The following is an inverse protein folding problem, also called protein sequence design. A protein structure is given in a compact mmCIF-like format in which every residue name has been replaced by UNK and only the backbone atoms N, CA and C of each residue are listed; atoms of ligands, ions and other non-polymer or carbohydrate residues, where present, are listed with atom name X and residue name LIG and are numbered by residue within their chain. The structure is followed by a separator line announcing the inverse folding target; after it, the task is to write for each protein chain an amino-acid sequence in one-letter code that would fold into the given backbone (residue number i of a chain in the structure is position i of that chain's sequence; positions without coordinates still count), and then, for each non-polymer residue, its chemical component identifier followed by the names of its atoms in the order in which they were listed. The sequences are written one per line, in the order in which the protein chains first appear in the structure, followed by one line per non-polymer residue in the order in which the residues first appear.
data_IF_132597329216
#
_entry.id   IF_132597329216
#
_cell.length_a   1.000
_cell.length_b   1.000
_cell.length_c   1.000
_cell.angle_alpha   90.00
_cell.angle_beta   90.00
_cell.angle_gamma   90.00
#
_symmetry.space_group_name_H-M   'P 1'
#
loop_
_entity.id
_entity.type
_entity.pdbx_description
1 polymer ?
#
# COMPACT_ATOMS: atom_id res chain seq x y z
N UNK A 1 15.37 1.41 7.44
CA UNK A 1 15.51 1.88 5.96
C UNK A 1 14.30 2.12 5.41
N UNK A 2 14.29 3.55 5.11
CA UNK A 2 12.57 4.19 4.53
C UNK A 2 12.34 3.26 3.20
N UNK A 3 11.69 2.62 2.53
CA UNK A 3 11.26 2.59 1.08
C UNK A 3 11.93 3.29 0.02
N UNK A 4 12.79 2.98 -0.45
CA UNK A 4 13.53 3.73 -1.77
C UNK A 4 12.63 4.42 -3.02
N UNK A 5 11.95 5.58 -3.12
CA UNK A 5 11.29 6.32 -4.06
C UNK A 5 11.46 4.99 -5.38
N UNK A 6 12.30 4.42 -5.74
CA UNK A 6 12.31 3.72 -6.84
C UNK A 6 11.45 2.55 -6.65
N UNK A 7 11.25 1.84 -5.89
CA UNK A 7 10.02 0.89 -5.59
C UNK A 7 9.06 1.75 -5.83
N UNK A 8 8.40 2.43 -5.47
CA UNK A 8 7.23 3.13 -6.50
C UNK A 8 7.10 3.52 -7.44
N UNK A 9 8.15 4.45 -8.18
CA UNK A 9 7.95 4.14 -9.30
C UNK A 9 8.07 2.96 -10.34
N UNK A 10 9.12 2.00 -9.65
CA UNK A 10 8.31 1.00 -10.58
C UNK A 10 7.21 -0.02 -9.97
N UNK A 11 7.05 -0.06 -9.28
CA UNK A 11 5.24 -0.02 -8.91
C UNK A 11 4.16 0.81 -10.03
N UNK A 12 4.14 1.99 -9.63
CA UNK A 12 3.49 2.79 -10.46
C UNK A 12 3.48 2.62 -11.68
N UNK A 13 5.04 2.68 -12.77
CA UNK A 13 5.05 2.60 -13.78
C UNK A 13 4.46 0.79 -14.35
N UNK A 14 4.61 -0.51 -13.51
CA UNK A 14 4.28 -1.34 -13.23
C UNK A 14 2.73 -1.51 -13.71
N UNK A 15 1.98 -0.82 -12.93
CA UNK A 15 0.36 -0.11 -12.84
C UNK A 15 -0.36 -0.22 -14.07
N UNK A 16 0.68 1.03 -14.64
CA UNK A 16 0.07 2.14 -15.86
C UNK A 16 0.42 1.36 -16.84
N UNK A 17 1.03 -0.01 -17.17
CA UNK A 17 1.32 -0.62 -18.14
C UNK A 17 0.26 -1.39 -18.83
N UNK A 18 -0.70 -1.97 -17.48
CA UNK A 18 -1.72 -2.84 -17.85
C UNK A 18 -3.28 -1.31 -17.69
N UNK A 19 -3.08 0.06 -17.02
CA UNK A 19 -3.63 0.56 -16.65
C UNK A 19 -3.45 1.95 -17.43
N UNK A 20 -3.10 2.11 -18.88
CA UNK A 20 -2.72 3.42 -19.18
C UNK A 20 -3.26 4.25 -18.87
N UNK A 21 -5.15 4.48 -18.89
CA UNK A 21 -5.87 5.47 -18.83
C UNK A 21 -5.84 6.29 -17.31
N UNK A 22 -5.13 5.17 -16.65
CA UNK A 22 -5.07 6.25 -14.85
C UNK A 22 -4.01 6.94 -14.71
N UNK A 23 -2.96 7.11 -16.09
CA UNK A 23 -1.91 7.68 -15.87
C UNK A 23 -2.27 9.40 -15.21
N UNK A 24 -3.43 9.88 -15.81
CA UNK A 24 -3.87 11.38 -14.94
C UNK A 24 -4.43 11.33 -13.72
N UNK A 25 -4.82 10.41 -13.30
CA UNK A 25 -4.80 9.97 -11.75
C UNK A 25 -3.30 10.09 -10.79
N UNK A 26 -2.40 9.37 -11.15
CA UNK A 26 -1.23 8.80 -10.58
C UNK A 26 -0.34 10.17 -10.99
N UNK A 27 0.27 11.21 -12.17
CA UNK A 27 0.73 12.03 -12.41
C UNK A 27 0.74 12.61 -11.28
N UNK A 28 0.24 13.23 -10.28
CA UNK A 28 0.74 14.25 -9.28
C UNK A 28 1.28 13.00 -8.16
N UNK A 29 1.12 11.74 -7.97
CA UNK A 29 1.90 11.08 -7.23
C UNK A 29 3.79 11.02 -8.20
N UNK A 30 3.85 10.90 -9.29
CA UNK A 30 4.95 10.86 -10.24
C UNK A 30 5.83 12.08 -10.21
N UNK A 31 5.09 13.32 -10.14
CA UNK A 31 5.72 14.56 -10.42
C UNK A 31 6.24 14.98 -8.32
N UNK A 32 5.54 14.29 -7.57
CA UNK A 32 5.97 14.65 -6.23
C UNK A 32 7.37 13.67 -5.97
N UNK A 33 7.40 12.10 -6.58
CA UNK A 33 8.49 11.31 -6.77
C UNK A 33 10.01 11.89 -7.18
N UNK A 34 9.67 12.37 -8.56
CA UNK A 34 10.84 13.13 -9.58
C UNK A 34 10.87 14.85 -8.65
N UNK A 35 10.58 15.30 -7.90
CA UNK A 35 10.86 16.30 -7.06
C UNK A 35 11.40 16.16 -5.84
N UNK A 36 12.04 14.60 -5.39
CA UNK A 36 12.56 13.51 -4.69
C UNK A 36 11.54 14.15 -3.40
N UNK A 37 10.38 14.45 -3.39
CA UNK A 37 9.54 14.10 -1.55
C UNK A 37 9.59 12.99 -1.07
N UNK A 38 9.52 12.91 0.28
CA UNK A 38 9.45 11.30 0.24
C UNK A 38 8.35 11.32 0.82
N UNK A 39 6.89 11.12 -0.19
CA UNK A 39 5.99 10.36 0.12
C UNK A 39 5.34 9.06 0.87
N UNK A 40 6.75 8.85 1.64
CA UNK A 40 6.35 7.46 2.11
C UNK A 40 6.05 7.63 3.95
N UNK A 41 6.69 9.24 4.10
CA UNK A 41 6.52 9.96 5.36
C UNK A 41 4.71 10.27 5.82
N UNK A 42 4.23 10.55 6.80
CA UNK A 42 2.88 10.58 6.86
C UNK A 42 2.98 12.30 7.10
N UNK A 43 3.96 12.94 7.52
CA UNK A 43 4.64 14.28 7.50
C UNK A 43 4.52 15.11 6.32
N UNK A 44 4.39 14.41 5.07
CA UNK A 44 4.67 14.55 3.90
C UNK A 44 3.21 15.15 3.35
N UNK A 45 2.86 16.69 3.86
CA UNK A 45 1.25 16.96 3.52
C UNK A 45 0.43 17.51 2.60
N UNK A 46 1.95 17.42 1.00
CA UNK A 46 1.17 17.48 -0.11
C UNK A 46 0.77 16.33 -0.69
N UNK A 47 0.86 15.32 -0.19
CA UNK A 47 0.34 14.10 -0.74
C UNK A 47 1.17 12.73 -0.07
N UNK A 48 0.82 11.46 0.36
CA UNK A 48 1.46 10.44 0.77
C UNK A 48 1.09 9.11 0.54
N UNK A 49 1.72 8.03 0.35
CA UNK A 49 1.26 6.49 0.12
C UNK A 49 1.00 5.94 1.29
N UNK A 50 0.02 5.28 1.28
CA UNK A 50 -0.86 4.30 2.43
C UNK A 50 -0.57 3.29 2.29
N UNK A 51 -0.67 1.92 2.58
CA UNK A 51 -1.17 0.74 2.28
C UNK A 51 -2.44 0.29 2.67
N UNK A 52 -3.03 -0.75 2.54
CA UNK A 52 -4.00 -1.94 2.49
C UNK A 52 -4.18 -2.76 2.01
N UNK A 53 -4.46 -3.93 2.83
CA UNK A 53 -4.53 -5.50 2.63
C UNK A 53 -5.61 -5.63 2.60
N UNK A 54 -6.07 -6.18 1.68
CA UNK A 54 -7.25 -7.09 1.62
C UNK A 54 -6.80 -8.50 1.83
N UNK A 55 -7.79 -9.03 2.79
CA UNK A 55 -7.26 -10.30 3.10
C UNK A 55 -8.13 -11.63 2.96
N UNK A 56 -8.44 -12.53 2.56
CA UNK A 56 -9.60 -13.25 2.23
C UNK A 56 -8.88 -15.13 2.75
N UNK A 57 -9.84 -15.43 3.20
CA UNK A 57 -10.38 -16.55 3.64
C UNK A 57 -10.84 -17.84 2.23
N UNK A 58 -10.63 -19.30 2.57
CA UNK A 58 -10.86 -19.88 1.73
C UNK A 58 -12.43 -19.90 1.20
N UNK A 59 -13.17 -19.46 2.12
CA UNK A 59 -14.85 -19.15 2.09
C UNK A 59 -14.88 -17.87 0.97
N UNK A 60 -14.00 -17.11 0.55
CA UNK A 60 -14.43 -15.75 0.19
C UNK A 60 -14.65 -15.04 0.83
N UNK A 61 -14.68 -14.71 2.15
CA UNK A 61 -14.92 -13.94 3.00
C UNK A 61 -13.63 -12.69 3.27
N UNK A 62 -13.99 -11.16 3.51
CA UNK A 62 -13.08 -10.29 3.63
C UNK A 62 -12.47 -10.16 5.06
N UNK A 63 -11.15 -10.01 5.54
CA UNK A 63 -11.61 -9.01 6.62
C UNK A 63 -11.12 -7.95 6.78
N UNK A 64 -11.91 -7.54 7.64
CA UNK A 64 -12.02 -6.08 8.07
C UNK A 64 -11.86 -5.79 9.81
N UNK A 65 -11.45 -4.54 9.58
CA UNK A 65 -11.34 -3.79 11.12
C UNK A 65 -12.26 -2.81 11.06
N UNK A 66 -12.59 -2.39 12.83
CA UNK A 66 -13.91 -1.83 12.89
C UNK A 66 -12.90 -0.35 13.17
N UNK A 67 -12.84 0.51 12.33
CA UNK A 67 -11.81 1.74 12.79
C UNK A 67 -12.32 2.84 13.78
N UNK A 68 -11.84 2.67 14.63
CA UNK A 68 -12.55 3.67 15.86
C UNK A 68 -13.03 5.09 15.55
N UNK A 69 -12.17 5.58 14.61
CA UNK A 69 -12.04 7.18 14.26
C UNK A 69 -13.25 7.47 13.25
N UNK A 70 -13.34 6.62 12.18
CA UNK A 70 -14.31 6.40 11.43
C UNK A 70 -15.85 5.72 11.88
N UNK A 71 -16.01 4.92 12.85
CA UNK A 71 -16.67 4.20 13.27
C UNK A 71 -17.21 3.22 12.08
N UNK A 72 -16.44 2.57 10.54
CA UNK A 72 -16.93 2.30 9.36
C UNK A 72 -15.84 0.91 9.57
N UNK A 73 -16.26 -0.18 9.01
CA UNK A 73 -15.69 -1.51 8.86
C UNK A 73 -15.03 -1.00 7.41
N UNK A 74 -13.38 -1.34 7.36
CA UNK A 74 -12.51 -1.43 6.75
C UNK A 74 -11.36 -2.18 6.37
N UNK A 75 -11.03 -2.93 5.00
CA UNK A 75 -9.66 -3.34 5.41
C UNK A 75 -7.99 -2.98 6.21
N UNK A 76 -7.63 -3.57 7.00
CA UNK A 76 -6.21 -3.33 7.80
C UNK A 76 -5.25 -2.75 6.65
N UNK A 77 -4.51 -1.86 7.48
CA UNK A 77 -3.88 -0.96 6.61
C UNK A 77 -3.78 0.42 7.63
N UNK A 78 -2.40 1.02 6.63
CA UNK A 78 -1.60 2.43 7.26
C UNK A 78 -0.43 3.18 6.54
N UNK A 79 0.25 3.64 7.44
CA UNK A 79 1.55 4.09 6.75
C UNK A 79 2.84 3.03 6.71
N UNK A 80 3.65 3.28 5.97
CA UNK A 80 4.73 2.86 5.48
C UNK A 80 5.57 3.42 7.20
N UNK A 81 6.57 2.22 7.45
CA UNK A 81 7.31 3.09 8.90
C UNK A 81 8.38 3.02 8.03
N UNK A 82 9.88 3.43 9.16
CA UNK A 82 11.04 3.44 8.33
C UNK A 82 11.54 1.83 8.92
N UNK A 83 11.23 1.11 9.29
CA UNK A 83 11.56 -0.36 9.18
C UNK A 83 11.31 -1.02 7.93
N UNK A 84 10.41 -0.56 7.27
CA UNK A 84 9.45 -1.31 6.01
C UNK A 84 10.54 -1.18 4.70
N UNK A 85 10.83 -1.69 4.09
CA UNK A 85 12.10 -1.93 2.63
C UNK A 85 10.81 -2.01 1.63
N UNK A 86 9.54 -2.55 1.66
CA UNK A 86 8.66 -2.50 0.35
C UNK A 86 7.14 -2.13 1.39
N UNK A 87 6.38 -1.53 0.13
CA UNK A 87 4.85 -1.72 0.63
C UNK A 87 4.65 -2.89 1.17
N UNK A 88 4.88 -3.82 0.40
CA UNK A 88 4.49 -5.61 0.80
C UNK A 88 5.23 -6.12 2.09
N UNK A 89 5.80 -5.54 2.91
CA UNK A 89 6.20 -5.29 4.43
C UNK A 89 5.42 -4.55 4.90
N UNK A 90 5.35 -3.38 4.96
CA UNK A 90 4.57 -2.21 5.46
C UNK A 90 2.79 -2.83 5.70
N UNK A 91 2.28 -3.59 4.49
CA UNK A 91 0.58 -3.95 4.64
C UNK A 91 0.88 -5.12 5.46
N UNK A 92 2.11 -6.23 5.93
CA UNK A 92 1.66 -7.26 5.79
C UNK A 92 2.21 -6.89 7.94
N UNK A 93 3.06 -5.96 8.23
CA UNK A 93 2.88 -5.49 9.63
C UNK A 93 1.69 -4.96 10.10
N UNK A 94 1.31 -4.28 9.29
CA UNK A 94 -0.26 -3.37 9.45
C UNK A 94 -1.11 -4.68 9.59
N UNK A 95 -1.45 -5.38 8.79
CA UNK A 95 -2.47 -6.70 9.23
C UNK A 95 -2.22 -7.52 10.39
N UNK A 96 -0.79 -7.54 10.57
CA UNK A 96 -0.51 -8.05 11.96
C UNK A 96 -0.64 -7.01 13.50
N UNK A 97 -0.56 -6.19 13.20
CA UNK A 97 -0.81 -5.23 14.42
C UNK A 97 -1.96 -4.89 14.75
N UNK A 98 -2.79 -4.61 13.04
CA UNK A 98 -4.37 -4.76 13.84
C UNK A 98 -5.62 -5.68 14.00
N UNK A 99 -4.38 -6.86 13.59
CA UNK A 99 -5.92 -8.39 13.55
C UNK A 99 -4.90 -9.38 14.74
N UNK A 100 -3.87 -9.37 14.71
CA UNK A 100 -3.14 -10.25 14.79
C UNK A 100 -2.33 -11.56 13.80
N UNK A 101 -3.00 -11.17 12.74
CA UNK A 101 -3.08 -12.51 11.80
C UNK A 101 -1.74 -12.22 10.90
N UNK A 102 -0.77 -12.91 11.18
CA UNK A 102 0.88 -13.17 10.64
C UNK A 102 0.92 -14.17 9.63
N UNK A 103 -0.11 -15.10 9.06
CA UNK A 103 0.35 -16.25 8.23
C UNK A 103 -0.22 -16.02 7.19
N UNK A 104 0.04 -15.23 6.09
CA UNK A 104 -0.74 -14.48 5.00
C UNK A 104 0.39 -15.04 3.45
N UNK A 105 -0.66 -15.80 2.81
CA UNK A 105 0.36 -15.95 1.40
C UNK A 105 -0.50 -14.84 0.59
N UNK A 106 1.04 -14.63 -0.40
CA UNK A 106 0.29 -13.76 -1.31
C UNK A 106 -0.97 -14.38 -2.22
N UNK A 107 -2.11 -13.54 -2.56
CA UNK A 107 -2.68 -13.97 -3.52
C UNK A 107 -1.88 -13.81 -5.07
N UNK A 108 -1.49 -15.26 -5.95
CA UNK A 108 -1.27 -15.47 -6.71
C UNK A 108 0.15 -15.84 -6.90
N UNK A 109 1.10 -15.70 -7.85
CA UNK A 109 2.65 -15.86 -7.76
C UNK A 109 3.21 -14.45 -7.27
N UNK A 110 2.55 -13.76 -6.85
CA UNK A 110 3.28 -12.67 -6.45
C UNK A 110 3.31 -11.55 -7.55
N UNK A 111 3.18 -12.01 -8.73
CA UNK A 111 3.62 -10.93 -10.03
C UNK A 111 2.22 -9.99 -9.94
N UNK A 112 2.69 -9.12 -9.80
CA UNK A 112 1.44 -8.11 -9.90
C UNK A 112 0.07 -8.11 -10.84
N UNK A 113 -0.73 -8.13 -10.76
CA UNK A 113 -2.09 -8.35 -11.77
C UNK A 113 -2.13 -6.80 -12.72
N UNK A 114 -1.46 -6.99 -13.22
CA UNK A 114 -2.10 -5.58 -14.32
C UNK A 114 -1.66 -6.35 -15.82
#
# INVERSE_FOLDING_TARGET
MTIPAQHLQDLVTGYLRGHPDEQPLLQPLLDRLTAGANVTDRREFDGHVTTSGVVINDADDALLIHHLASGRWIQPGGHPEDADGTLGQAVRREIAEETGVTELEVFGDGTPYW
#
